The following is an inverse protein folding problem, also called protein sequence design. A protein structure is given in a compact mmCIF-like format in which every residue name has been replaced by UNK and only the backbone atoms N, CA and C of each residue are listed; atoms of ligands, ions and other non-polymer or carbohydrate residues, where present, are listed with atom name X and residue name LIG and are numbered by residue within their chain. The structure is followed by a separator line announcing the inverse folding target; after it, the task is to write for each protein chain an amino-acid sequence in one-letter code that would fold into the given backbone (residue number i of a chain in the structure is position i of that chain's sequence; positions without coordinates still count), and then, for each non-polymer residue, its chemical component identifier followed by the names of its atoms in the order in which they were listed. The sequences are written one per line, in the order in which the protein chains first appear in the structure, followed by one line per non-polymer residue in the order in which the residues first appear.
data_IF_750643178690
#
_entry.id   IF_750643178690
#
_cell.length_a   1.000
_cell.length_b   1.000
_cell.length_c   1.000
_cell.angle_alpha   90.00
_cell.angle_beta   90.00
_cell.angle_gamma   90.00
#
_symmetry.space_group_name_H-M   'P 1'
#
loop_
_entity.id
_entity.type
_entity.pdbx_description
1 polymer ?
#
# COMPACT_ATOMS: atom_id res chain seq x y z
N UNK A 1 13.31 -3.08 -11.25
CA UNK A 1 13.70 -1.88 -9.75
C UNK A 1 12.21 -2.64 -9.37
N UNK A 2 11.70 -2.77 -7.91
CA UNK A 2 10.60 -3.13 -7.13
C UNK A 2 10.17 -2.28 -6.46
N UNK A 3 11.13 -1.50 -5.33
CA UNK A 3 10.48 -0.51 -4.75
C UNK A 3 11.12 1.20 -5.72
N UNK A 4 10.25 1.82 -5.57
CA UNK A 4 10.37 3.58 -6.36
C UNK A 4 10.79 4.12 -5.06
N UNK A 5 12.21 4.89 -4.36
CA UNK A 5 12.34 5.74 -3.03
C UNK A 5 11.71 6.73 -3.54
N UNK A 6 10.79 7.15 -4.57
CA UNK A 6 10.12 8.67 -4.13
C UNK A 6 8.22 8.21 -4.21
N UNK A 7 8.35 6.96 -3.71
CA UNK A 7 7.55 6.24 -2.88
C UNK A 7 7.27 5.97 -1.29
N UNK A 8 8.33 6.30 -1.49
CA UNK A 8 9.00 5.99 0.12
C UNK A 8 8.64 7.36 1.01
N UNK A 9 8.33 7.84 1.58
CA UNK A 9 7.89 8.89 2.25
C UNK A 9 8.27 9.19 3.68
N UNK A 10 9.57 9.83 4.07
CA UNK A 10 9.50 10.28 5.33
C UNK A 10 8.86 12.06 5.81
N UNK A 11 7.89 11.77 6.87
CA UNK A 11 7.29 12.68 6.90
C UNK A 11 8.48 13.18 7.97
N UNK A 12 8.84 14.53 8.25
CA UNK A 12 9.64 15.81 9.49
C UNK A 12 8.48 16.46 9.62
N UNK A 13 9.04 16.82 10.99
CA UNK A 13 8.13 18.15 11.90
C UNK A 13 9.19 18.75 12.44
N UNK A 14 9.94 19.94 12.05
CA UNK A 14 11.21 21.02 12.53
C UNK A 14 11.98 19.65 12.31
N UNK A 15 12.49 19.19 11.00
CA UNK A 15 13.29 18.30 11.10
C UNK A 15 13.41 16.82 11.79
N UNK A 16 13.20 16.99 12.61
CA UNK A 16 12.34 15.68 13.54
C UNK A 16 11.37 14.67 12.24
N UNK A 17 12.02 13.48 12.49
CA UNK A 17 10.81 11.98 11.52
C UNK A 17 10.00 11.68 12.29
N UNK A 18 8.71 12.15 11.85
CA UNK A 18 7.20 11.89 12.72
C UNK A 18 6.46 10.97 12.13
N UNK A 19 6.70 10.59 11.13
CA UNK A 19 5.83 9.38 10.28
C UNK A 19 6.34 9.31 9.05
N UNK A 20 5.72 8.25 8.12
CA UNK A 20 6.52 7.49 7.02
C UNK A 20 5.01 6.53 6.11
N UNK A 21 5.59 6.59 4.71
CA UNK A 21 4.18 5.97 4.25
C UNK A 21 5.18 5.11 3.46
N UNK A 22 4.65 3.98 3.11
CA UNK A 22 5.78 2.72 2.21
C UNK A 22 4.73 2.41 1.17
N UNK A 23 4.71 2.94 -0.69
CA UNK A 23 4.15 2.53 -1.38
C UNK A 23 5.03 1.61 -2.28
N UNK A 24 4.30 0.17 -2.74
CA UNK A 24 4.91 -0.32 -3.97
C UNK A 24 3.75 -0.68 -5.10
N UNK A 25 4.99 -1.15 -5.98
CA UNK A 25 4.02 -1.91 -6.70
C UNK A 25 3.19 -2.79 -6.44
N UNK A 26 1.57 -3.18 -6.71
CA UNK A 26 1.24 -4.61 -6.13
C UNK A 26 1.75 -5.59 -6.98
N UNK A 27 2.71 -6.50 -7.10
CA UNK A 27 3.36 -7.26 -7.48
C UNK A 27 1.75 -8.81 -8.04
N UNK A 28 1.11 -8.56 -6.96
CA UNK A 28 -0.21 -9.58 -7.06
C UNK A 28 -0.81 -9.52 -8.08
N UNK A 29 -0.69 -8.36 -9.15
CA UNK A 29 -1.43 -8.18 -10.33
C UNK A 29 -0.24 -9.18 -11.18
N UNK A 30 0.54 -8.86 -11.24
CA UNK A 30 1.37 -9.89 -12.38
C UNK A 30 1.80 -11.34 -12.07
N UNK A 31 1.67 -11.49 -10.24
CA UNK A 31 1.78 -13.25 -9.92
C UNK A 31 0.06 -14.02 -10.26
N UNK A 32 -0.72 -12.85 -10.13
CA UNK A 32 -1.88 -13.45 -10.49
C UNK A 32 -2.26 -13.86 -12.24
N UNK A 33 -1.17 -13.54 -12.95
CA UNK A 33 -1.13 -13.90 -14.23
C UNK A 33 0.15 -15.35 -14.53
N UNK A 34 0.07 -15.66 -13.35
CA UNK A 34 1.38 -16.87 -13.69
C UNK A 34 0.59 -18.74 -13.58
N UNK A 35 -0.28 -17.76 -12.54
CA UNK A 35 -1.82 -19.33 -12.56
C UNK A 35 -0.90 -20.11 -11.31
N UNK A 36 0.09 -19.58 -10.35
CA UNK A 36 0.83 -20.70 -9.30
C UNK A 36 2.13 -21.35 -10.20
N UNK A 37 2.11 -21.18 -11.74
CA UNK A 37 3.42 -21.85 -12.41
C UNK A 37 4.01 -21.05 -12.56
N UNK A 38 5.46 -21.49 -12.19
CA UNK A 38 6.67 -20.33 -12.47
C UNK A 38 7.28 -20.90 -13.95
N UNK A 39 7.82 -22.24 -14.18
CA UNK A 39 7.87 -22.43 -15.64
C UNK A 39 7.00 -23.06 -16.12
N UNK A 40 6.88 -23.07 -17.36
CA UNK A 40 8.00 -22.57 -18.21
C UNK A 40 7.59 -21.21 -19.20
N UNK A 41 6.51 -20.73 -18.90
CA UNK A 41 6.05 -19.91 -19.54
C UNK A 41 5.73 -18.68 -18.22
N UNK A 42 5.39 -19.27 -17.01
CA UNK A 42 5.20 -18.06 -16.08
C UNK A 42 5.68 -16.69 -15.62
N UNK A 43 7.22 -16.85 -15.90
CA UNK A 43 8.47 -16.17 -15.40
C UNK A 43 8.11 -15.12 -16.38
N UNK A 44 8.25 -15.54 -18.23
CA UNK A 44 8.12 -14.19 -19.16
C UNK A 44 6.49 -13.29 -18.76
N UNK A 45 5.56 -14.43 -18.53
CA UNK A 45 4.12 -13.73 -18.11
C UNK A 45 4.39 -12.68 -16.89
N UNK A 46 5.53 -13.09 -15.92
CA UNK A 46 5.20 -12.00 -14.84
C UNK A 46 6.08 -10.76 -14.99
N UNK A 47 7.23 -10.80 -16.38
CA UNK A 47 7.98 -9.76 -16.74
C UNK A 47 6.88 -9.16 -17.42
N UNK A 48 5.97 -9.62 -18.09
CA UNK A 48 5.24 -8.65 -19.57
C UNK A 48 4.48 -8.11 -18.35
N UNK A 49 3.62 -8.31 -17.54
CA UNK A 49 2.58 -8.16 -16.41
C UNK A 49 3.14 -7.28 -15.39
N UNK A 50 4.56 -7.44 -14.97
CA UNK A 50 4.98 -6.70 -14.16
C UNK A 50 5.20 -4.73 -14.79
N UNK A 51 5.77 -4.72 -15.99
CA UNK A 51 5.46 -3.38 -16.45
C UNK A 51 4.16 -2.97 -16.67
N UNK A 52 3.01 -4.19 -16.52
CA UNK A 52 1.53 -3.42 -16.53
C UNK A 52 0.84 -2.91 -14.98
N UNK A 53 1.73 -2.99 -14.16
CA UNK A 53 1.14 -2.64 -12.97
C UNK A 53 0.82 -1.25 -12.83
N UNK A 54 -0.58 -1.11 -12.45
CA UNK A 54 -1.29 0.29 -11.95
C UNK A 54 -1.61 0.79 -11.03
N UNK A 55 -1.62 -0.38 -10.31
CA UNK A 55 -2.61 -0.43 -8.51
C UNK A 55 -0.72 -0.31 -7.72
N UNK A 56 -0.82 0.55 -6.56
CA UNK A 56 -0.18 0.67 -5.59
C UNK A 56 -0.72 -0.58 -4.71
N UNK A 57 0.09 -0.80 -3.80
CA UNK A 57 -0.15 -1.64 -2.61
C UNK A 57 1.06 -0.95 -1.13
N UNK A 58 -0.19 -0.44 -0.07
CA UNK A 58 0.63 0.37 1.05
C UNK A 58 0.52 0.01 2.15
N UNK A 59 1.83 -1.15 2.15
CA UNK A 59 1.78 -2.47 3.71
C UNK A 59 1.94 -1.57 4.79
N UNK A 60 2.65 -0.20 4.58
CA UNK A 60 2.70 0.29 5.89
C UNK A 60 3.03 1.50 5.64
N UNK A 61 2.28 1.99 6.71
CA UNK A 61 2.46 4.05 7.46
C UNK A 61 2.02 4.13 8.57
N UNK A 62 2.48 5.31 9.24
CA UNK A 62 2.50 5.32 10.63
C UNK A 62 3.05 6.62 11.02
N UNK A 63 2.64 7.40 12.00
CA UNK A 63 2.69 8.69 12.95
C UNK A 63 2.97 8.06 14.41
N UNK A 64 3.92 8.75 14.56
CA UNK A 64 4.22 8.78 15.97
C UNK A 64 2.98 9.14 17.01
N UNK A 65 2.88 8.90 17.87
CA UNK A 65 1.94 9.22 19.19
C UNK A 65 1.15 10.54 19.26
N UNK A 66 2.26 11.43 19.40
CA UNK A 66 2.20 12.40 19.87
C UNK A 66 1.75 13.30 19.08
N UNK A 67 1.91 12.97 17.27
CA UNK A 67 1.45 13.71 16.10
C UNK A 67 0.46 13.40 15.40
N UNK A 68 -0.20 12.19 16.19
CA UNK A 68 -1.64 11.79 15.75
C UNK A 68 -2.87 12.76 16.06
N UNK A 69 -4.00 12.85 15.08
CA UNK A 69 -5.12 13.65 15.18
C UNK A 69 -4.96 15.23 14.79
N UNK A 70 -3.54 15.37 14.36
CA UNK A 70 -3.11 16.75 14.12
C UNK A 70 -3.34 16.65 12.47
N UNK A 71 -3.94 15.54 11.50
CA UNK A 71 -3.93 15.85 10.32
C UNK A 71 -3.21 15.16 8.98
N UNK A 72 -1.78 15.05 10.05
CA UNK A 72 -0.51 15.01 9.07
C UNK A 72 -0.25 13.15 8.73
N UNK A 73 -1.59 12.46 8.73
CA UNK A 73 -1.50 11.12 8.27
C UNK A 73 -2.10 11.62 6.55
N UNK A 74 -3.26 12.94 6.95
CA UNK A 74 -3.91 12.57 5.72
C UNK A 74 -3.43 13.62 4.79
N UNK A 75 -2.48 14.49 4.90
CA UNK A 75 -1.23 15.11 4.71
C UNK A 75 -0.18 13.90 3.74
N UNK A 76 0.18 12.89 4.45
CA UNK A 76 0.97 11.96 4.18
C UNK A 76 0.18 11.03 2.59
N UNK A 77 -1.11 10.34 3.10
CA UNK A 77 -2.16 9.77 2.18
C UNK A 77 -1.79 10.91 0.61
N UNK A 78 -2.50 11.99 0.96
CA UNK A 78 -2.47 12.84 0.08
C UNK A 78 -1.01 12.96 -1.10
N UNK A 79 0.17 13.34 -0.12
CA UNK A 79 1.64 13.27 -0.76
C UNK A 79 1.70 12.01 -1.34
N UNK A 80 1.58 10.87 -0.85
CA UNK A 80 1.20 9.61 -1.35
C UNK A 80 0.67 9.47 -3.08
N UNK A 81 -0.79 9.94 -2.93
CA UNK A 81 -1.62 9.86 -3.77
C UNK A 81 -1.04 10.79 -5.05
N UNK A 82 -0.62 11.85 -4.74
CA UNK A 82 0.32 12.72 -5.95
C UNK A 82 1.05 12.47 -6.64
N UNK A 83 2.10 11.87 -5.73
CA UNK A 83 3.71 10.71 -6.58
C UNK A 83 3.19 9.42 -7.01
N UNK A 84 2.19 9.19 -6.98
CA UNK A 84 1.40 7.85 -7.51
C UNK A 84 0.70 8.10 -9.00
N UNK A 85 -0.04 9.55 -8.53
CA UNK A 85 -0.44 9.55 -10.07
C UNK A 85 0.59 10.00 -11.02
N UNK A 86 1.06 11.15 -10.11
CA UNK A 86 2.59 11.33 -11.50
C UNK A 86 3.51 10.53 -12.10
N UNK A 87 3.40 8.90 -11.39
CA UNK A 87 4.32 8.07 -12.11
C UNK A 87 3.18 6.70 -12.86
N UNK A 88 1.74 7.19 -13.03
CA UNK A 88 0.83 6.73 -13.83
C UNK A 88 -0.07 5.66 -13.12
N UNK A 89 0.13 5.35 -11.83
CA UNK A 89 -0.40 4.46 -10.97
C UNK A 89 -1.91 5.36 -10.84
N UNK A 90 -3.23 4.43 -10.92
CA UNK A 90 -4.24 4.67 -11.11
C UNK A 90 -5.71 4.24 -9.70
N UNK A 91 -4.14 3.44 -8.49
CA UNK A 91 -5.42 2.93 -7.67
C UNK A 91 -4.24 2.97 -6.46
N UNK A 92 -4.50 2.77 -5.25
CA UNK A 92 -4.26 2.23 -4.34
C UNK A 92 -4.59 1.32 -3.49
N UNK A 93 -4.15 0.14 -2.87
CA UNK A 93 -4.89 -0.70 -1.92
C UNK A 93 -3.60 -0.58 -0.49
N UNK A 94 -4.97 -0.57 0.51
CA UNK A 94 -4.19 -0.57 2.29
C UNK A 94 -3.23 -1.50 2.94
N UNK A 95 -3.47 -2.48 1.41
CA UNK A 95 -2.80 -4.21 2.53
C UNK A 95 -3.80 -4.68 3.45
N UNK A 96 -3.46 -5.40 4.51
CA UNK A 96 -3.91 -5.70 5.53
C UNK A 96 -4.32 -4.56 6.76
N UNK A 97 -5.66 -4.24 7.08
CA UNK A 97 -5.52 -3.01 7.82
C UNK A 97 -6.82 -4.44 8.98
N UNK A 98 -6.49 -4.14 10.13
CA UNK A 98 -7.18 -4.70 11.53
C UNK A 98 -8.50 -4.06 11.44
N UNK A 99 -9.14 -5.43 11.57
CA UNK A 99 -10.40 -5.13 11.58
C UNK A 99 -10.56 -3.76 12.61
N UNK A 100 -10.15 -3.75 14.15
CA UNK A 100 -10.33 -3.04 15.21
C UNK A 100 -9.72 -1.99 15.31
N UNK A 101 -8.63 -1.75 14.01
CA UNK A 101 -8.32 -0.30 13.62
C UNK A 101 -9.03 0.83 13.16
N UNK A 102 -9.88 0.97 13.76
CA UNK A 102 -11.16 2.29 14.02
C UNK A 102 -10.75 3.39 13.08
N UNK A 103 -9.59 4.25 13.53
CA UNK A 103 -8.91 4.86 12.81
C UNK A 103 -8.28 4.68 11.54
N UNK A 104 -7.55 3.72 11.00
CA UNK A 104 -7.12 3.53 9.73
C UNK A 104 -9.17 3.04 8.87
N UNK A 105 -9.71 2.09 9.34
CA UNK A 105 -10.84 2.16 8.45
C UNK A 105 -11.87 3.13 8.20
N UNK A 106 -11.66 4.25 9.48
CA UNK A 106 -12.16 5.86 8.91
C UNK A 106 -12.34 6.27 8.06
N UNK A 107 -10.35 6.39 8.40
CA UNK A 107 -9.66 6.75 7.08
C UNK A 107 -9.67 6.50 5.96
N UNK A 108 -9.64 5.27 5.37
CA UNK A 108 -9.72 4.63 4.28
C UNK A 108 -11.00 5.14 3.90
N UNK A 109 -12.34 4.95 4.55
CA UNK A 109 -13.69 5.14 3.72
C UNK A 109 -13.62 6.64 3.38
N UNK A 110 -13.45 7.55 4.47
CA UNK A 110 -12.75 9.12 4.19
C UNK A 110 -12.30 9.42 2.60
N UNK A 111 -11.27 8.67 2.35
CA UNK A 111 -10.52 8.50 0.94
C UNK A 111 -10.93 7.68 -0.33
N UNK A 112 -12.44 6.86 -0.11
CA UNK A 112 -12.99 6.77 -0.77
C UNK A 112 -12.68 5.36 -0.91
N UNK A 113 -11.82 4.60 -0.71
CA UNK A 113 -11.56 3.36 -0.15
C UNK A 113 -13.02 2.20 0.31
N UNK A 114 -12.72 1.09 -1.05
CA UNK A 114 -13.81 -0.07 -0.36
C UNK A 114 -13.34 -1.42 -0.62
N UNK A 115 -13.60 -1.83 0.86
CA UNK A 115 -13.22 -3.18 1.37
C UNK A 115 -13.93 -3.91 0.14
N UNK A 116 -12.84 -4.48 -0.19
CA UNK A 116 -12.79 -5.89 -0.95
C UNK A 116 -12.88 -7.06 -0.67
N UNK A 117 -12.03 -7.60 0.24
CA UNK A 117 -12.21 -8.42 0.91
C UNK A 117 -11.89 -8.60 2.35
N UNK A 118 -11.88 -9.82 3.24
CA UNK A 118 -11.78 -9.60 4.54
C UNK A 118 -11.36 -11.00 5.25
N UNK A 119 -10.41 -10.92 6.05
CA UNK A 119 -9.67 -12.19 6.44
C UNK A 119 -9.80 -11.96 7.99
N UNK A 120 -10.17 -13.65 7.86
CA UNK A 120 -10.56 -14.12 9.26
C UNK A 120 -9.04 -15.49 9.25
N UNK A 121 -8.61 -15.40 10.99
CA UNK A 121 -7.05 -15.63 11.40
C UNK A 121 -7.81 -17.06 12.20
N UNK A 122 -7.51 -18.36 12.08
CA UNK A 122 -7.86 -19.35 13.67
C UNK A 122 -6.60 -19.91 13.73
N UNK A 123 -6.73 -20.60 14.93
CA UNK A 123 -5.74 -20.89 15.28
C UNK A 123 -6.16 -22.10 16.07
N UNK A 124 -5.36 -23.73 16.01
CA UNK A 124 -5.78 -24.56 16.86
C UNK A 124 -4.03 -25.11 17.15
N UNK A 125 -4.44 -26.01 18.22
CA UNK A 125 -3.32 -26.98 18.62
C UNK A 125 -3.47 -28.08 17.62
N UNK A 126 -2.32 -28.44 17.49
CA UNK A 126 -1.86 -29.56 16.47
C UNK A 126 -1.93 -30.41 17.00
#
# INVERSE_FOLDING_TARGET
KIADPSLILILTVNGRPVGFSIALPDLNVAFKQMNGRMLPLGIFKFFYYKKKIKRLRIPAMGIIKEYRGLGLDSLLYLETALRAMDKGYDSGEFSWVLENNRKMNISSNKMGAKRYKTYRFYEREL
#
